data_IF_764777599680
#
_entry.id   IF_764777599680
#
_cell.length_a   1.000
_cell.length_b   1.000
_cell.length_c   1.000
_cell.angle_alpha   90.00
_cell.angle_beta   90.00
_cell.angle_gamma   90.00
#
_symmetry.space_group_name_H-M   'P 1'
#
loop_
_entity.id
_entity.type
_entity.pdbx_description
1 polymer ?
#
# COMPACT_ATOMS: atom_id res chain seq x y z
N UNK A 1 -25.77 -20.65 -16.34
CA UNK A 1 -24.54 -19.07 -17.03
C UNK A 1 -24.37 -18.84 -16.05
N UNK A 2 -22.82 -19.55 -16.80
CA UNK A 2 -21.41 -19.47 -15.80
C UNK A 2 -20.95 -18.27 -16.35
N UNK A 3 -21.09 -17.12 -15.79
CA UNK A 3 -20.50 -15.69 -16.06
C UNK A 3 -19.53 -15.50 -15.20
N UNK A 4 -18.05 -16.06 -16.44
CA UNK A 4 -17.19 -17.03 -15.20
C UNK A 4 -16.30 -15.81 -14.66
N UNK A 5 -15.65 -16.21 -13.57
CA UNK A 5 -14.71 -15.74 -12.92
C UNK A 5 -13.21 -14.78 -13.65
N UNK A 6 -12.97 -15.28 -14.99
CA UNK A 6 -12.28 -15.12 -15.88
C UNK A 6 -12.32 -14.04 -16.25
N UNK A 7 -14.06 -13.44 -16.88
CA UNK A 7 -14.40 -12.37 -17.38
C UNK A 7 -14.00 -10.96 -16.79
N UNK A 8 -14.47 -11.56 -15.04
CA UNK A 8 -14.14 -10.33 -13.85
C UNK A 8 -12.81 -10.07 -13.81
N UNK A 9 -12.18 -11.05 -13.87
CA UNK A 9 -10.66 -10.77 -13.48
C UNK A 9 -10.25 -9.47 -14.98
N UNK A 10 -10.56 -10.38 -15.92
CA UNK A 10 -9.77 -9.53 -16.92
C UNK A 10 -10.22 -7.98 -17.49
N UNK A 11 -11.46 -7.77 -16.78
CA UNK A 11 -12.22 -6.29 -17.09
C UNK A 11 -11.59 -5.44 -15.30
N UNK A 12 -11.10 -6.28 -14.35
CA UNK A 12 -10.66 -5.06 -13.23
C UNK A 12 -8.96 -5.04 -13.50
N UNK A 13 -8.03 -5.77 -14.32
CA UNK A 13 -7.37 -5.64 -15.38
C UNK A 13 -7.23 -4.54 -15.81
N UNK A 14 -8.01 -4.68 -16.57
CA UNK A 14 -8.33 -3.34 -17.98
C UNK A 14 -8.60 -2.10 -17.12
N UNK A 15 -9.86 -1.70 -16.17
CA UNK A 15 -9.47 -0.57 -15.56
C UNK A 15 -8.55 -0.34 -14.77
N UNK A 16 -7.75 -1.00 -13.93
CA UNK A 16 -6.48 -0.64 -13.22
C UNK A 16 -5.25 -0.34 -14.64
N UNK A 17 -5.74 -1.34 -15.68
CA UNK A 17 -4.22 -0.54 -16.67
C UNK A 17 -4.90 0.79 -17.24
N UNK A 18 -5.62 1.05 -17.38
CA UNK A 18 -7.18 2.35 -18.09
C UNK A 18 -5.89 3.33 -17.00
N UNK A 19 -6.51 3.15 -16.17
CA UNK A 19 -6.12 3.99 -14.50
C UNK A 19 -4.43 4.56 -14.63
N UNK A 20 -3.88 3.76 -14.58
CA UNK A 20 -2.42 3.81 -14.99
C UNK A 20 -1.97 4.98 -15.87
N UNK A 21 -2.63 4.09 -16.98
CA UNK A 21 -2.58 5.01 -18.38
C UNK A 21 -2.93 6.80 -18.47
N UNK A 22 -3.97 6.77 -17.82
CA UNK A 22 -4.74 8.31 -17.47
C UNK A 22 -3.91 8.95 -16.65
N UNK A 23 -3.32 8.27 -15.51
CA UNK A 23 -2.55 9.18 -14.59
C UNK A 23 -0.96 9.45 -15.53
N UNK A 24 -0.72 8.50 -16.12
CA UNK A 24 1.01 8.86 -17.15
C UNK A 24 0.64 10.25 -18.43
N UNK A 25 -0.45 9.86 -18.80
CA UNK A 25 -0.91 11.11 -19.47
C UNK A 25 -1.14 12.44 -19.12
N UNK A 26 -1.48 12.66 -18.17
CA UNK A 26 -1.14 13.45 -17.01
C UNK A 26 -0.24 14.26 -16.72
N UNK A 27 0.31 13.08 -16.47
CA UNK A 27 2.24 13.41 -15.84
C UNK A 27 3.26 14.38 -17.18
N UNK A 28 2.77 13.66 -18.32
CA UNK A 28 2.94 14.22 -19.89
C UNK A 28 2.97 15.59 -20.24
N UNK A 29 1.53 15.95 -19.23
CA UNK A 29 1.37 17.27 -19.95
C UNK A 29 1.07 18.36 -19.36
N UNK A 30 1.85 18.21 -17.85
CA UNK A 30 2.14 19.21 -17.06
C UNK A 30 3.48 18.87 -15.50
N UNK A 31 4.27 19.35 -15.38
CA UNK A 31 5.17 18.67 -14.58
C UNK A 31 4.07 19.55 -12.70
N UNK A 32 3.52 20.52 -13.04
CA UNK A 32 3.09 20.87 -11.49
C UNK A 32 1.90 19.92 -11.71
N UNK A 33 1.43 19.40 -9.83
CA UNK A 33 1.42 18.80 -9.06
C UNK A 33 -0.69 18.86 -9.37
N UNK A 34 -1.26 19.92 -9.07
CA UNK A 34 -2.25 20.28 -9.20
C UNK A 34 -2.84 20.39 -10.21
N UNK A 35 -2.33 20.80 -11.62
CA UNK A 35 -2.60 21.05 -12.96
C UNK A 35 -2.52 19.35 -13.33
N UNK A 36 -1.75 18.32 -12.74
CA UNK A 36 -2.23 16.93 -13.17
C UNK A 36 -3.29 16.14 -12.78
N UNK A 37 -3.98 17.05 -11.70
CA UNK A 37 -5.37 16.06 -11.28
C UNK A 37 -6.26 16.52 -11.69
N UNK A 38 -5.94 17.97 -12.14
CA UNK A 38 -7.32 18.60 -13.24
C UNK A 38 -7.24 17.66 -14.62
N UNK A 39 -6.18 17.86 -14.91
CA UNK A 39 -6.02 16.85 -16.61
C UNK A 39 -6.86 15.57 -16.41
N UNK A 40 -5.95 15.07 -15.47
CA UNK A 40 -6.39 13.30 -14.86
C UNK A 40 -7.89 13.14 -14.98
N UNK A 41 -8.62 14.58 -14.01
CA UNK A 41 -10.15 14.51 -14.01
C UNK A 41 -11.10 14.44 -15.28
N UNK A 42 -10.53 15.25 -15.87
CA UNK A 42 -10.85 15.36 -17.23
C UNK A 42 -10.62 14.00 -18.34
N UNK A 43 -9.58 14.18 -18.08
CA UNK A 43 -9.33 12.52 -18.98
C UNK A 43 -10.41 11.31 -18.65
N UNK A 44 -10.01 11.15 -17.05
CA UNK A 44 -11.22 10.35 -16.58
C UNK A 44 -13.07 10.73 -16.95
N UNK A 45 -13.05 11.47 -17.09
CA UNK A 45 -14.27 12.27 -17.38
C UNK A 45 -14.79 11.87 -18.48
N UNK A 46 -13.58 11.91 -19.27
CA UNK A 46 -14.21 11.86 -21.45
C UNK A 46 -13.92 10.59 -21.78
N UNK A 47 -13.17 9.03 -20.56
CA UNK A 47 -12.94 8.45 -21.14
C UNK A 47 -14.67 7.74 -21.01
N UNK A 48 -14.86 6.75 -22.63
CA UNK A 48 -15.74 5.96 -22.79
C UNK A 48 -15.87 4.44 -22.38
N UNK A 49 -14.42 4.09 -22.46
CA UNK A 49 -14.59 2.84 -21.90
C UNK A 49 -14.96 2.42 -20.43
N UNK A 50 -14.71 3.20 -19.47
CA UNK A 50 -14.73 2.69 -18.34
C UNK A 50 -16.55 2.93 -17.65
N UNK A 51 -17.09 2.36 -16.86
CA UNK A 51 -18.22 2.48 -16.46
C UNK A 51 -18.52 3.36 -15.50
N UNK A 52 -19.51 4.15 -15.10
CA UNK A 52 -19.85 5.11 -13.84
C UNK A 52 -19.14 4.79 -13.05
N UNK A 53 -19.55 3.60 -12.26
CA UNK A 53 -18.47 2.68 -11.13
C UNK A 53 -17.36 2.46 -11.31
N UNK A 54 -16.88 2.14 -12.37
CA UNK A 54 -15.23 2.00 -12.83
C UNK A 54 -14.61 3.62 -12.49
N UNK A 55 -15.12 4.29 -12.75
CA UNK A 55 -14.52 6.13 -12.87
C UNK A 55 -14.84 5.97 -11.81
N UNK A 56 -15.49 6.00 -10.67
CA UNK A 56 -15.69 6.45 -9.04
C UNK A 56 -14.33 5.65 -8.40
N UNK A 57 -14.00 4.23 -8.92
CA UNK A 57 -13.17 3.62 -8.54
C UNK A 57 -12.12 3.59 -8.15
N UNK A 58 -11.91 4.08 -9.65
CA UNK A 58 -10.87 5.45 -10.17
C UNK A 58 -10.34 6.46 -9.44
N UNK A 59 -11.56 7.91 -9.24
CA UNK A 59 -11.34 8.11 -8.88
C UNK A 59 -11.12 8.33 -6.90
N UNK A 60 -11.60 7.25 -6.37
CA UNK A 60 -11.40 7.61 -4.86
C UNK A 60 -9.70 6.69 -4.90
N UNK A 61 -8.97 6.09 -6.03
CA UNK A 61 -7.70 5.45 -5.74
C UNK A 61 -6.89 6.53 -5.89
N UNK A 62 -7.05 7.54 -6.96
CA UNK A 62 -6.31 8.46 -7.46
C UNK A 62 -6.52 9.93 -6.39
N UNK A 63 -7.95 9.81 -5.26
CA UNK A 63 -7.80 10.57 -4.30
C UNK A 63 -6.91 10.27 -2.88
N UNK A 64 -6.96 8.75 -2.65
CA UNK A 64 -5.83 8.50 -1.81
C UNK A 64 -4.35 8.24 -2.47
N UNK A 65 -3.77 8.13 -3.41
CA UNK A 65 -3.02 8.50 -3.32
C UNK A 65 -2.15 10.00 -3.88
N UNK A 66 -3.05 11.05 -3.82
CA UNK A 66 -3.04 12.57 -3.74
C UNK A 66 -2.94 12.67 -2.51
N UNK A 67 -3.64 12.05 -1.08
CA UNK A 67 -3.79 12.38 -0.16
C UNK A 67 -2.43 11.72 0.64
N UNK A 68 -1.85 10.85 0.18
CA UNK A 68 -0.39 10.26 0.68
C UNK A 68 0.25 11.15 0.08
N UNK A 69 0.71 11.30 -1.52
CA UNK A 69 1.68 12.34 -1.36
C UNK A 69 1.54 14.13 -1.22
N UNK A 70 0.20 14.14 -0.43
CA UNK A 70 0.33 15.50 -0.14
C UNK A 70 1.47 15.00 1.82
N UNK A 71 0.71 13.94 2.29
CA UNK A 71 1.72 13.82 3.38
C UNK A 71 3.27 13.55 3.29
N UNK A 72 3.26 12.86 2.80
CA UNK A 72 4.77 12.45 2.11
C UNK A 72 5.65 13.90 1.27
N UNK A 73 5.43 14.51 0.79
CA UNK A 73 5.82 15.57 -0.10
C UNK A 73 5.21 17.12 0.99
N UNK A 74 4.87 16.49 2.59
CA UNK A 74 3.98 17.91 2.95
C UNK A 74 3.57 19.09 1.66
N UNK A 75 2.74 18.83 1.25
CA UNK A 75 1.98 19.80 -0.09
C UNK A 75 0.76 20.59 0.08
N UNK A 76 0.81 21.70 -0.11
CA UNK A 76 -0.94 22.02 -0.12
C UNK A 76 -0.98 22.71 1.39
N UNK A 77 -2.13 23.03 1.66
CA UNK A 77 -2.16 23.92 3.13
C UNK A 77 -2.36 22.40 4.20
N UNK A 78 -1.41 22.95 5.54
CA UNK A 78 -1.60 22.12 6.48
C UNK A 78 -2.81 22.51 7.20
N UNK A 79 -3.03 21.24 8.04
CA UNK A 79 -4.40 21.42 8.91
C UNK A 79 -3.87 20.89 9.97
N UNK A 80 -4.59 21.18 11.19
CA UNK A 80 -4.69 20.41 13.02
C UNK A 80 -5.42 19.74 12.46
N UNK A 81 -4.77 18.06 13.15
CA UNK A 81 -5.55 16.90 13.28
C UNK A 81 -6.55 17.10 14.92
N UNK A 82 -7.78 17.06 14.66
CA UNK A 82 -9.07 16.74 15.75
C UNK A 82 -8.50 16.37 16.80
N UNK A 83 -7.57 15.11 16.61
CA UNK A 83 -7.53 13.53 17.32
C UNK A 83 -5.95 13.71 18.17
N UNK A 84 -5.64 14.78 17.53
CA UNK A 84 -4.00 14.54 18.01
C UNK A 84 -3.16 15.92 18.28
N UNK A 85 -4.00 16.77 17.71
CA UNK A 85 -3.28 18.36 17.98
C UNK A 85 -2.16 18.40 16.96
N UNK A 86 -1.81 17.77 15.92
CA UNK A 86 -1.07 17.92 15.61
C UNK A 86 -0.90 18.04 13.90
N UNK A 87 -0.02 18.88 13.52
CA UNK A 87 0.28 19.33 12.02
C UNK A 87 -0.08 18.07 11.07
N UNK A 88 -0.90 18.18 10.30
CA UNK A 88 -1.50 16.87 8.75
C UNK A 88 -1.45 17.56 7.44
N UNK A 89 -1.43 16.94 6.74
CA UNK A 89 -1.35 17.10 5.38
C UNK A 89 -2.37 16.14 4.72
N UNK A 90 -2.62 15.69 5.00
CA UNK A 90 -4.08 14.65 4.50
C UNK A 90 -5.44 14.78 5.19
N UNK A 91 -6.01 15.02 4.32
CA UNK A 91 -7.31 15.29 5.18
C UNK A 91 -8.37 13.86 5.10
N UNK A 92 -7.49 12.60 4.71
CA UNK A 92 -8.52 11.73 4.66
C UNK A 92 -7.72 10.40 6.25
N UNK A 93 -6.47 10.86 6.55
CA UNK A 93 -6.29 10.35 7.64
C UNK A 93 -4.90 11.16 8.67
N UNK A 94 -4.90 11.16 9.78
CA UNK A 94 -3.79 11.33 10.35
C UNK A 94 -2.65 10.44 10.40
N UNK A 95 -1.15 10.73 9.82
CA UNK A 95 -0.10 9.60 9.94
C UNK A 95 0.28 9.87 11.63
N UNK A 96 0.38 10.92 12.42
CA UNK A 96 0.79 10.53 13.56
C UNK A 96 -0.31 9.77 14.76
N UNK A 97 -1.77 9.93 13.86
CA UNK A 97 -2.73 9.19 14.71
C UNK A 97 -2.51 7.28 14.50
N UNK A 98 -2.12 7.42 13.14
CA UNK A 98 -2.16 6.41 12.59
C UNK A 98 -0.45 5.41 13.16
N UNK A 99 0.95 6.36 13.64
CA UNK A 99 1.76 5.61 14.38
C UNK A 99 1.49 5.26 15.48
N UNK A 100 0.58 6.30 16.34
CA UNK A 100 0.54 6.09 18.24
C UNK A 100 -0.83 4.73 17.93
N UNK A 101 -1.76 4.82 16.93
CA UNK A 101 -2.19 3.67 16.66
C UNK A 101 -1.52 2.26 17.03
N UNK A 102 -0.38 2.28 15.90
CA UNK A 102 0.87 1.31 15.54
C UNK A 102 1.54 0.86 17.21
N UNK A 103 1.71 2.11 17.60
CA UNK A 103 2.28 2.07 19.16
C UNK A 103 1.89 1.04 20.13
N UNK A 104 0.71 1.60 19.74
CA UNK A 104 -0.55 0.84 20.61
C UNK A 104 -0.70 -0.43 20.98
N UNK A 105 0.15 -1.12 19.99
CA UNK A 105 0.12 -2.70 19.64
C UNK A 105 1.50 -3.62 19.67
N UNK A 106 2.63 -2.79 20.45
CA UNK A 106 3.91 -2.80 20.46
C UNK A 106 3.94 -3.98 21.90
N UNK A 107 4.93 -4.92 21.63
CA UNK A 107 4.72 -6.14 22.71
C UNK A 107 2.95 -6.92 22.57
N UNK A 108 2.13 -7.12 22.03
CA UNK A 108 0.59 -7.15 22.05
C UNK A 108 1.09 -8.57 20.81
N UNK A 109 2.06 -8.67 19.89
CA UNK A 109 2.77 -9.83 18.83
C UNK A 109 3.55 -9.85 18.69
N UNK A 110 4.19 -10.87 18.56
CA UNK A 110 5.58 -11.16 17.80
C UNK A 110 6.12 -11.97 16.81
N UNK A 111 6.96 -11.82 16.26
CA UNK A 111 7.31 -12.66 15.20
C UNK A 111 8.12 -14.14 15.24
N UNK A 112 8.55 -14.19 16.75
CA UNK A 112 9.09 -15.14 17.40
C UNK A 112 10.76 -14.85 17.20
N UNK A 113 11.08 -13.31 16.50
CA UNK A 113 12.45 -12.73 16.49
C UNK A 113 12.33 -11.69 17.02
N UNK A 114 12.82 -11.57 18.43
CA UNK A 114 12.93 -10.27 18.84
C UNK A 114 14.02 -8.89 18.18
N UNK A 115 15.09 -9.42 17.08
CA UNK A 115 15.91 -8.48 16.79
C UNK A 115 14.29 -8.09 15.26
N UNK A 116 13.66 -8.56 14.65
CA UNK A 116 12.78 -8.44 13.55
C UNK A 116 11.75 -7.45 14.00
N UNK A 117 11.22 -8.08 15.53
CA UNK A 117 10.20 -7.28 16.03
C UNK A 117 10.44 -6.13 16.23
N UNK A 118 11.72 -5.64 16.90
CA UNK A 118 12.12 -4.22 17.15
C UNK A 118 12.01 -3.56 15.98
N UNK A 119 12.79 -4.04 14.48
CA UNK A 119 12.93 -3.50 13.60
C UNK A 119 11.62 -3.26 12.79
N UNK A 120 10.58 -3.91 13.12
CA UNK A 120 9.05 -3.52 12.88
C UNK A 120 8.69 -2.38 13.54
N UNK A 121 8.77 -2.68 14.83
CA UNK A 121 8.18 -1.31 16.00
C UNK A 121 9.17 -0.06 15.34
N UNK A 122 10.37 -0.29 14.79
CA UNK A 122 11.03 0.70 14.48
C UNK A 122 10.44 1.62 13.36
N UNK A 123 10.19 0.89 12.02
CA UNK A 123 9.71 1.16 10.90
C UNK A 123 8.01 1.96 11.34
N UNK A 124 7.55 0.99 11.95
CA UNK A 124 6.32 1.71 12.83
C UNK A 124 6.23 3.08 13.33
N UNK A 125 7.52 3.53 13.67
CA UNK A 125 7.42 4.64 15.01
C UNK A 125 8.22 5.86 13.63
N UNK A 126 8.43 5.62 12.36
CA UNK A 126 8.72 6.57 11.73
C UNK A 126 8.34 6.93 10.31
N UNK A 127 7.25 5.97 10.29
CA UNK A 127 5.66 6.49 9.50
C UNK A 127 4.38 5.61 9.69
N UNK A 128 4.04 6.18 9.45
CA UNK A 128 2.52 5.94 9.39
C UNK A 128 1.68 5.74 8.49
N UNK A 129 2.40 6.16 6.90
CA UNK A 129 1.79 6.29 5.55
C UNK A 129 1.39 5.52 5.30
N UNK A 130 0.00 5.00 4.81
CA UNK A 130 -0.87 4.17 4.65
C UNK A 130 -0.39 3.26 3.31
N UNK A 131 0.19 2.04 2.65
CA UNK A 131 0.83 1.29 2.02
C UNK A 131 2.03 1.27 2.16
N UNK A 132 2.64 2.01 3.13
CA UNK A 132 4.62 2.10 3.07
C UNK A 132 4.65 1.65 4.62
N UNK A 133 3.70 1.44 5.54
CA UNK A 133 3.45 0.71 6.85
C UNK A 133 3.74 -1.12 6.72
N UNK A 134 5.19 -0.81 7.68
CA UNK A 134 5.91 -2.56 7.41
C UNK A 134 5.12 -3.41 8.61
N UNK A 135 4.74 -4.58 8.12
CA UNK A 135 3.89 -5.18 9.56
C UNK A 135 4.48 -6.88 9.29
N UNK A 136 4.63 -7.26 10.06
CA UNK A 136 4.61 -8.55 10.52
C UNK A 136 3.23 -9.52 10.03
N UNK A 137 3.11 -10.27 9.09
CA UNK A 137 2.51 -11.21 8.37
C UNK A 137 2.95 -12.67 8.91
N UNK A 138 1.87 -13.26 9.40
CA UNK A 138 1.57 -14.69 9.71
C UNK A 138 1.35 -15.41 8.24
N UNK A 139 2.35 -16.83 8.58
CA UNK A 139 2.15 -17.31 7.49
C UNK A 139 0.85 -18.01 7.26
N UNK A 140 -0.14 -18.16 7.85
CA UNK A 140 -1.34 -18.68 7.89
C UNK A 140 -2.48 -17.66 7.19
N UNK A 141 -1.69 -16.78 6.70
CA UNK A 141 -2.44 -15.34 5.88
C UNK A 141 -2.40 -15.89 4.46
N UNK A 142 -1.21 -16.69 4.08
CA UNK A 142 -1.15 -16.88 2.84
C UNK A 142 -2.08 -18.70 2.34
N UNK A 143 -1.79 -18.74 0.92
CA UNK A 143 -2.66 -19.48 0.56
C UNK A 143 -2.22 -20.17 -0.79
N UNK A 144 -2.70 -20.95 -1.75
CA UNK A 144 -1.90 -21.28 -2.91
C UNK A 144 -0.64 -20.97 -3.06
N UNK A 145 0.01 -21.63 -2.33
CA UNK A 145 1.47 -21.33 -1.80
C UNK A 145 2.20 -22.11 -2.89
N UNK A 146 2.83 -21.47 -4.14
CA UNK A 146 3.07 -22.69 -4.82
C UNK A 146 5.40 -22.05 -5.32
N UNK A 147 6.26 -23.14 -5.70
CA UNK A 147 7.77 -22.92 -5.90
C UNK A 147 7.58 -21.85 -7.51
N UNK A 148 7.97 -20.92 -7.37
CA UNK A 148 8.03 -20.25 -8.68
C UNK A 148 9.68 -20.01 -9.34
N UNK A 149 10.35 -20.08 -8.34
CA UNK A 149 11.96 -19.78 -9.14
C UNK A 149 12.59 -20.18 -8.27
N UNK A 150 13.95 -21.00 -8.29
CA UNK A 150 15.11 -21.16 -7.27
C UNK A 150 16.51 -20.62 -7.28
N UNK A 151 17.28 -19.97 -6.52
CA UNK A 151 18.53 -19.42 -7.40
C UNK A 151 19.00 -19.71 -5.91
N UNK A 152 20.55 -18.71 -6.18
CA UNK A 152 21.50 -19.18 -5.21
C UNK A 152 20.97 -18.59 -3.70
N UNK A 153 20.64 -17.51 -3.54
CA UNK A 153 20.41 -17.06 -2.48
C UNK A 153 19.15 -16.63 -1.79
N UNK A 154 18.11 -17.60 -2.74
CA UNK A 154 16.72 -17.64 -2.45
C UNK A 154 16.02 -18.22 -3.05
N UNK A 155 14.76 -18.84 -2.59
CA UNK A 155 13.53 -19.55 -3.44
C UNK A 155 12.42 -18.32 -3.19
N UNK A 156 11.56 -18.42 -4.37
CA UNK A 156 10.55 -17.62 -5.06
C UNK A 156 9.24 -18.49 -4.96
N UNK A 157 8.29 -17.89 -3.90
CA UNK A 157 7.29 -18.86 -4.56
C UNK A 157 6.30 -17.38 -4.73
N UNK A 158 5.28 -18.10 -5.47
CA UNK A 158 4.04 -17.02 -5.48
C UNK A 158 2.46 -17.69 -4.50
N UNK A 159 2.12 -16.70 -4.05
CA UNK A 159 1.08 -17.29 -3.20
C UNK A 159 -0.35 -16.16 -3.23
N UNK A 160 -1.36 -16.53 -2.51
CA UNK A 160 -2.48 -15.55 -1.82
C UNK A 160 -2.84 -15.10 -1.04
N UNK A 161 -1.95 -14.16 -0.49
CA UNK A 161 -3.11 -13.05 0.65
C UNK A 161 -3.73 -12.94 0.39
N UNK A 162 -4.63 -13.45 2.08
CA UNK A 162 -5.97 -13.50 2.08
C UNK A 162 -6.59 -11.93 2.69
N UNK A 163 -5.65 -11.50 3.36
CA UNK A 163 -5.98 -9.99 3.93
C UNK A 163 -5.85 -8.82 2.46
N UNK A 164 -4.49 -9.16 2.22
CA UNK A 164 -4.25 -8.08 1.65
C UNK A 164 -3.40 -7.06 2.07
N UNK A 165 -2.83 -6.16 1.50
CA UNK A 165 -2.23 -4.68 1.97
C UNK A 165 -3.19 -4.20 2.63
N UNK A 166 -2.28 -3.15 3.19
CA UNK A 166 -3.18 -1.43 4.04
C UNK A 166 -3.24 -0.91 2.47
N UNK A 167 -4.41 -0.19 2.15
CA UNK A 167 -4.61 0.32 1.44
C UNK A 167 -5.10 1.94 2.02
N UNK A 168 -5.80 2.11 3.32
CA UNK A 168 -6.19 3.04 4.00
C UNK A 168 -6.54 2.54 5.13
N UNK A 169 -6.23 4.39 6.14
CA UNK A 169 -6.55 4.15 7.39
C UNK A 169 -8.27 4.93 7.73
N UNK A 170 -9.13 3.72 8.17
CA UNK A 170 -10.57 4.98 9.03
C UNK A 170 -10.19 5.55 9.91
N UNK A 171 -9.81 6.74 10.18
CA UNK A 171 -9.66 7.19 11.63
C UNK A 171 -10.92 7.14 12.46
N UNK A 172 -12.18 7.46 11.62
CA UNK A 172 -13.53 7.55 12.60
C UNK A 172 -13.83 5.59 13.51
N UNK A 173 -13.34 4.86 12.85
CA UNK A 173 -13.15 3.65 13.34
C UNK A 173 -12.07 2.92 13.86
N UNK A 174 -11.29 3.86 13.76
CA UNK A 174 -10.04 3.48 14.20
C UNK A 174 -9.24 1.88 13.43
N UNK A 175 -9.34 1.73 12.72
CA UNK A 175 -9.36 1.03 11.51
C UNK A 175 -8.53 0.80 10.57
N UNK A 176 -7.41 0.29 10.12
CA UNK A 176 -7.06 -0.13 8.39
C UNK A 176 -7.86 -0.87 7.89
N UNK A 177 -7.96 -0.15 6.93
CA UNK A 177 -8.63 -0.66 5.35
C UNK A 177 -7.92 -1.76 4.56
N UNK A 178 -8.30 -2.53 4.45
CA UNK A 178 -7.38 -3.86 3.19
C UNK A 178 -8.10 -3.57 1.76
N UNK A 179 -6.91 -3.86 0.61
CA UNK A 179 -7.07 -4.35 -0.48
C UNK A 179 -7.96 -5.51 -0.71
N UNK A 180 -7.91 -6.19 0.19
CA UNK A 180 -8.53 -7.96 -0.43
C UNK A 180 -7.86 -8.69 -0.89
N UNK A 181 -8.02 -9.84 -0.91
CA UNK A 181 -7.05 -11.17 -1.45
C UNK A 181 -6.25 -10.72 -2.97
N UNK A 182 -4.79 -10.88 -2.56
CA UNK A 182 -4.09 -10.52 -3.35
C UNK A 182 -3.41 -11.57 -3.95
N UNK A 183 -2.58 -11.49 -5.30
CA UNK A 183 -1.53 -12.38 -5.61
C UNK A 183 0.11 -11.85 -5.37
N UNK A 184 0.56 -12.98 -4.66
CA UNK A 184 2.32 -11.82 -4.00
C UNK A 184 2.90 -12.77 -4.33
N UNK A 185 4.32 -12.58 -4.24
CA UNK A 185 5.36 -12.95 -4.36
C UNK A 185 6.21 -13.23 -2.68
N UNK A 186 6.28 -14.19 -2.76
CA UNK A 186 7.56 -14.45 -1.15
C UNK A 186 8.66 -14.85 -1.68
N UNK A 187 9.50 -14.12 -1.45
CA UNK A 187 11.02 -14.67 -1.21
C UNK A 187 11.69 -14.98 -0.05
N UNK A 188 11.85 -16.18 0.30
CA UNK A 188 12.21 -17.20 1.52
C UNK A 188 13.95 -17.11 1.08
N UNK A 189 14.51 -16.13 1.98
CA UNK A 189 15.79 -16.20 2.05
C UNK A 189 16.41 -17.67 2.83
N UNK A 190 17.78 -18.20 2.55
CA UNK A 190 17.86 -18.96 2.94
C UNK A 190 18.17 -19.85 4.13
N UNK A 191 17.57 -20.71 4.99
CA UNK A 191 17.27 -21.27 6.21
C UNK A 191 18.58 -20.94 6.71
N UNK A 192 18.38 -19.97 7.45
CA UNK A 192 19.13 -19.33 9.23
C UNK A 192 17.81 -19.30 9.79
N UNK A 193 18.01 -19.54 11.31
CA UNK A 193 17.29 -19.43 11.97
C UNK A 193 17.20 -18.11 12.67
N UNK A 194 17.95 -17.34 12.55
CA UNK A 194 18.32 -15.88 12.56
C UNK A 194 18.31 -15.46 11.19
N UNK A 195 17.76 -14.02 11.41
CA UNK A 195 17.79 -13.05 10.13
C UNK A 195 19.09 -12.43 10.25
N UNK A 196 19.55 -12.56 9.19
CA UNK A 196 21.08 -12.09 8.39
C UNK A 196 21.42 -10.79 7.96
N UNK A 197 22.35 -10.24 8.71
CA UNK A 197 22.55 -8.80 7.83
C UNK A 197 21.85 -8.28 6.88
N UNK A 198 22.30 -9.44 5.50
CA UNK A 198 21.78 -9.27 4.19
C UNK A 198 19.98 -9.36 3.98
N UNK A 199 19.08 -10.02 5.25
CA UNK A 199 18.12 -9.52 5.22
C UNK A 199 17.69 -8.11 5.68
N UNK A 200 17.99 -7.30 6.65
CA UNK A 200 18.36 -6.10 6.84
C UNK A 200 19.15 -5.40 5.99
N UNK A 201 19.76 -5.85 5.16
CA UNK A 201 19.76 -4.79 3.73
C UNK A 201 18.43 -4.41 2.66
N UNK A 202 18.07 -5.80 2.64
CA UNK A 202 17.28 -6.25 1.26
C UNK A 202 15.87 -5.07 2.09
N UNK A 203 15.61 -5.67 3.52
CA UNK A 203 14.38 -5.30 3.86
C UNK A 203 14.46 -3.64 3.88
N UNK A 204 15.73 -3.09 4.09
CA UNK A 204 15.65 -1.16 4.24
C UNK A 204 16.29 -0.78 2.53
N UNK A 205 16.31 -1.80 1.86
CA UNK A 205 15.94 -1.35 0.84
C UNK A 205 14.56 -1.30 -0.10
N UNK A 206 13.51 -2.02 0.67
CA UNK A 206 12.28 -1.50 0.00
C UNK A 206 11.64 -0.76 0.79
N UNK A 207 11.86 0.01 2.17
CA UNK A 207 12.24 0.97 2.60
C UNK A 207 12.58 2.09 2.23
N UNK A 208 13.75 2.22 1.51
CA UNK A 208 14.22 3.02 1.11
C UNK A 208 13.85 3.69 -0.36
N UNK A 209 13.29 2.82 -1.08
CA UNK A 209 12.80 3.45 -2.34
C UNK A 209 11.49 3.54 -2.12
N UNK A 210 10.91 4.08 -1.08
CA UNK A 210 9.79 4.67 -0.85
C UNK A 210 9.57 5.93 0.02
N UNK A 211 10.40 6.42 0.38
CA UNK A 211 11.19 7.80 1.39
C UNK A 211 11.66 8.85 0.47
#
# INVERSE_FOLDING_TARGET
MEITEKDGKDRKSFVSQTYFNLIYYSELYSSNYEDRIEIYNKLLSENSDLTPKEKESCQDRASRNTEREKELYKRGKSMECSYCNLTRYSTRYCENCIIRYLKSFFGTWTSGCDIIDRFICECQSSSGLPLHIMEWISFDQFKDIKPFAKGGFATIYTATWKRGSILDFNESEQKFVYQGPQKVVLKSLNNSTEPTEEFFEEANRFIQIRS
#
